data_IF_405362139300
#
_entry.id   IF_405362139300
#
_cell.length_a   1.000
_cell.length_b   1.000
_cell.length_c   1.000
_cell.angle_alpha   90.00
_cell.angle_beta   90.00
_cell.angle_gamma   90.00
#
_symmetry.space_group_name_H-M   'P 1'
#
loop_
_entity.id
_entity.type
_entity.pdbx_description
1 polymer ?
#
# COMPACT_ATOMS: atom_id res chain seq x y z
N UNK A 1 8.62 0.96 13.70
CA UNK A 1 7.33 0.69 14.12
C UNK A 1 7.22 -0.17 12.84
N UNK A 2 6.40 -1.57 12.41
CA UNK A 2 6.48 -1.77 11.37
C UNK A 2 5.42 -2.17 10.94
N UNK A 3 5.16 -1.69 9.59
CA UNK A 3 3.52 -1.38 8.72
C UNK A 3 3.39 -2.38 8.47
N UNK A 4 3.49 -3.50 8.64
CA UNK A 4 2.94 -4.89 7.88
C UNK A 4 2.96 -5.45 9.29
N UNK A 5 1.44 -6.50 9.13
CA UNK A 5 1.26 -7.07 9.92
C UNK A 5 0.37 -8.17 9.55
N UNK A 6 0.37 -9.46 10.21
CA UNK A 6 -0.37 -10.70 9.69
C UNK A 6 -1.50 -10.58 9.49
N UNK A 7 -1.98 -11.18 8.95
CA UNK A 7 -3.94 -11.16 8.41
C UNK A 7 -3.96 -12.66 8.34
N UNK A 8 -5.52 -13.19 8.60
CA UNK A 8 -5.89 -14.13 8.07
C UNK A 8 -5.68 -14.91 6.68
N UNK A 9 -5.88 -13.90 5.84
CA UNK A 9 -5.61 -14.01 4.44
C UNK A 9 -4.40 -13.73 3.59
N UNK A 10 -3.22 -13.69 4.84
CA UNK A 10 -2.39 -13.25 3.81
C UNK A 10 -1.15 -12.12 4.54
N UNK A 11 -1.39 -10.54 4.52
CA UNK A 11 -0.57 -9.53 5.12
C UNK A 11 -1.15 -8.28 4.66
N UNK A 12 -1.61 -7.45 6.16
CA UNK A 12 -1.97 -6.05 5.88
C UNK A 12 -0.96 -4.85 6.01
N UNK A 13 -1.08 -4.20 5.03
CA UNK A 13 0.10 -3.51 4.97
C UNK A 13 -0.67 -1.52 5.38
N UNK A 14 -0.13 -1.34 6.28
CA UNK A 14 -0.40 0.60 6.36
C UNK A 14 0.55 1.23 5.46
N UNK A 15 0.03 1.89 4.67
CA UNK A 15 0.28 2.73 3.55
C UNK A 15 -0.27 4.36 4.09
N UNK A 16 0.79 5.56 3.81
CA UNK A 16 0.05 6.99 4.52
C UNK A 16 0.69 7.05 2.64
N UNK A 17 -0.44 7.67 1.87
CA UNK A 17 -0.73 8.14 0.23
C UNK A 17 -0.92 9.54 0.35
N UNK A 18 0.19 9.77 -1.10
CA UNK A 18 0.19 11.37 -1.01
C UNK A 18 -0.21 11.47 -2.83
N UNK A 19 -1.23 11.86 -3.04
CA UNK A 19 -1.93 11.99 -4.09
C UNK A 19 -1.28 12.96 -5.13
N UNK A 20 -1.76 13.42 -6.85
CA UNK A 20 -0.85 15.09 -6.82
C UNK A 20 0.70 14.82 -7.15
N UNK A 21 1.13 14.00 -6.91
CA UNK A 21 2.57 13.62 -7.33
C UNK A 21 3.26 13.20 -8.81
N UNK A 22 4.18 13.67 -9.13
CA UNK A 22 4.50 13.92 -10.75
C UNK A 22 4.71 12.17 -11.46
N UNK A 23 4.96 11.42 -9.75
CA UNK A 23 4.64 10.10 -10.82
C UNK A 23 4.50 8.93 -9.14
N UNK A 24 4.15 7.73 -8.83
CA UNK A 24 3.81 7.56 -8.69
C UNK A 24 4.86 6.14 -8.21
N UNK A 25 5.78 6.20 -6.69
CA UNK A 25 6.66 5.58 -6.34
C UNK A 25 6.46 5.43 -4.78
N UNK A 26 6.73 4.69 -4.05
CA UNK A 26 7.35 4.10 -2.64
C UNK A 26 8.39 5.71 -2.23
N UNK A 27 8.22 5.68 -1.17
CA UNK A 27 9.34 7.25 -0.36
C UNK A 27 9.65 6.48 0.60
N UNK A 28 9.03 5.05 1.40
CA UNK A 28 9.51 4.49 2.53
C UNK A 28 9.22 4.49 3.60
N UNK A 29 9.40 5.03 4.95
CA UNK A 29 8.73 4.80 6.45
C UNK A 29 8.34 6.24 6.47
N UNK A 30 6.88 6.01 6.87
CA UNK A 30 6.04 7.48 7.24
C UNK A 30 5.58 7.04 8.74
N UNK A 31 6.57 7.37 10.13
CA UNK A 31 5.75 6.99 11.28
C UNK A 31 5.58 5.24 11.33
N UNK A 32 4.33 4.67 11.33
CA UNK A 32 4.19 3.63 11.37
C UNK A 32 3.65 2.78 9.82
N UNK A 33 3.78 3.51 8.77
CA UNK A 33 2.63 3.15 7.51
C UNK A 33 4.24 3.76 6.65
N UNK A 34 3.97 2.48 4.98
CA UNK A 34 4.91 3.70 4.16
C UNK A 34 4.65 4.62 2.87
N UNK A 35 4.85 5.55 3.07
CA UNK A 35 4.41 6.45 2.31
C UNK A 35 4.30 5.87 1.07
N UNK A 36 3.66 6.35 0.24
CA UNK A 36 3.73 5.85 -1.33
C UNK A 36 2.98 7.58 -2.22
N UNK A 37 3.94 8.03 -2.74
CA UNK A 37 3.17 8.93 -3.99
C UNK A 37 2.44 8.69 -4.84
N UNK A 38 1.68 9.45 -5.56
CA UNK A 38 0.73 8.74 -6.54
C UNK A 38 0.46 9.81 -7.27
N UNK A 39 0.71 9.74 -8.53
CA UNK A 39 0.36 10.61 -9.85
C UNK A 39 -0.78 11.09 -10.36
N UNK A 40 -2.05 10.23 -9.71
CA UNK A 40 -2.85 9.77 -9.96
C UNK A 40 -3.80 10.70 -9.36
N UNK A 41 -5.15 11.37 -9.53
CA UNK A 41 -5.82 12.40 -8.54
C UNK A 41 -6.68 11.28 -8.12
N UNK A 42 -7.02 11.98 -6.98
CA UNK A 42 -7.69 11.12 -5.76
C UNK A 42 -9.01 11.00 -5.55
N UNK A 43 -9.58 11.63 -7.26
CA UNK A 43 -10.85 11.57 -7.58
C UNK A 43 -11.35 9.90 -8.26
N UNK A 44 -12.41 9.55 -8.20
CA UNK A 44 -12.65 8.60 -9.32
C UNK A 44 -11.81 6.97 -9.27
N UNK A 45 -11.53 6.76 -8.13
CA UNK A 45 -10.39 5.15 -7.66
C UNK A 45 -9.64 5.26 -8.55
N UNK A 46 -8.95 6.14 -8.75
CA UNK A 46 -7.90 6.24 -10.09
C UNK A 46 -6.80 6.25 -8.88
N UNK A 47 -6.36 6.77 -8.07
CA UNK A 47 -5.63 6.82 -7.07
C UNK A 47 -5.40 5.41 -5.97
N UNK A 48 -6.20 4.96 -5.58
CA UNK A 48 -6.69 3.43 -5.27
C UNK A 48 -6.10 2.65 -5.75
N UNK A 49 -6.42 2.74 -7.37
CA UNK A 49 -6.31 1.59 -8.09
C UNK A 49 -4.69 2.00 -8.23
N UNK A 50 -3.51 2.95 -8.63
CA UNK A 50 -2.92 3.24 -8.86
C UNK A 50 -2.10 2.37 -7.53
N UNK A 51 -2.39 2.46 -6.41
CA UNK A 51 -1.51 2.46 -5.25
C UNK A 51 -1.53 0.86 -5.03
N UNK A 52 -3.13 0.48 -5.58
CA UNK A 52 -2.97 -1.72 -5.76
C UNK A 52 -2.27 -2.18 -6.64
N UNK A 53 -2.01 -1.19 -7.88
CA UNK A 53 -0.97 -2.04 -8.45
C UNK A 53 0.18 -1.56 -8.16
N UNK A 54 1.09 -0.61 -7.64
CA UNK A 54 1.78 -0.55 -7.37
C UNK A 54 2.36 -1.54 -6.18
N UNK A 55 1.26 -2.08 -5.29
CA UNK A 55 1.75 -2.96 -3.58
C UNK A 55 1.79 -4.67 -4.96
N UNK A 56 0.98 -4.65 -5.80
CA UNK A 56 0.64 -6.05 -6.42
C UNK A 56 2.15 -6.21 -7.02
N UNK A 57 2.68 -4.78 -7.69
CA UNK A 57 4.12 -5.43 -8.44
C UNK A 57 5.20 -5.76 -7.98
N UNK A 58 5.19 -4.58 -6.45
CA UNK A 58 6.28 -4.92 -5.29
C UNK A 58 6.44 -6.12 -4.91
N UNK A 59 5.01 -6.73 -4.36
CA UNK A 59 4.95 -8.37 -3.64
C UNK A 59 4.99 -9.19 -3.97
N UNK A 60 4.12 -8.87 -5.71
CA UNK A 60 3.73 -10.19 -6.42
C UNK A 60 2.80 -11.56 -5.44
N UNK A 61 1.92 -10.61 -5.01
CA UNK A 61 0.21 -10.85 -4.05
C UNK A 61 -0.35 -10.03 -4.71
N UNK A 62 -1.60 -10.67 -3.91
CA UNK A 62 -3.21 -10.18 -4.89
C UNK A 62 -3.39 -8.69 -3.73
N UNK A 63 -3.73 -7.74 -3.94
CA UNK A 63 -3.83 -6.58 -3.67
C UNK A 63 -5.19 -5.72 -3.15
N UNK A 64 -6.12 -5.72 -2.54
CA UNK A 64 -7.19 -4.79 -2.04
C UNK A 64 -7.02 -3.95 -0.68
N UNK A 65 -7.95 -3.18 -1.27
CA UNK A 65 -8.47 -1.95 0.15
C UNK A 65 -9.22 -2.43 0.98
N UNK A 66 -8.52 -2.78 2.45
CA UNK A 66 -8.99 -3.73 3.38
C UNK A 66 -9.82 -2.20 4.23
N UNK A 67 -9.03 -0.78 4.48
CA UNK A 67 -10.11 -0.32 5.20
C UNK A 67 -9.15 1.40 4.45
N UNK A 68 -9.74 2.20 4.85
CA UNK A 68 -9.28 4.01 4.45
C UNK A 68 -9.70 4.21 3.30
N UNK A 69 -10.40 3.55 2.43
CA UNK A 69 -10.29 3.97 1.04
C UNK A 69 -10.78 5.20 1.02
N UNK A 70 -10.90 6.47 1.56
CA UNK A 70 -11.51 8.01 1.26
C UNK A 70 -10.82 8.16 2.43
N UNK A 71 -9.62 7.78 2.36
CA UNK A 71 -8.67 8.66 3.37
C UNK A 71 -7.17 8.39 3.25
N UNK A 72 -6.17 9.62 3.97
CA UNK A 72 -4.93 9.04 2.93
C UNK A 72 -4.21 8.16 3.57
N UNK A 73 -4.96 7.77 4.93
CA UNK A 73 -3.82 6.53 5.50
C UNK A 73 -4.83 5.50 5.54
N UNK A 74 -4.40 3.94 5.13
CA UNK A 74 -5.33 3.02 4.25
C UNK A 74 -4.49 1.98 4.63
N UNK A 75 -5.38 0.68 4.59
CA UNK A 75 -5.19 -0.40 4.62
C UNK A 75 -4.94 -0.88 3.80
N UNK A 76 -3.73 -2.27 3.14
CA UNK A 76 -4.10 -2.83 1.92
C UNK A 76 -3.59 -4.27 2.21
N UNK A 77 -5.24 -5.39 2.38
CA UNK A 77 -4.78 -6.66 2.22
C UNK A 77 -3.99 -7.41 1.30
N UNK A 78 -3.17 -8.08 1.53
CA UNK A 78 -2.07 -8.58 0.17
C UNK A 78 -2.49 -9.78 0.65
N UNK A 79 -2.76 -10.34 -0.52
CA UNK A 79 -2.99 -11.87 -0.41
C UNK A 79 -1.91 -12.65 -1.22
N UNK A 80 -1.69 -13.91 -0.91
CA UNK A 80 -0.88 -15.37 -1.36
C UNK A 80 0.73 -14.77 -0.83
N UNK A 81 1.04 -13.96 0.07
CA UNK A 81 2.18 -13.42 0.82
C UNK A 81 2.07 -13.64 1.74
N UNK A 82 2.86 -13.90 2.46
CA UNK A 82 3.11 -13.62 4.09
C UNK A 82 3.57 -12.72 4.63
N UNK A 83 3.49 -12.24 5.58
CA UNK A 83 4.02 -10.51 6.16
C UNK A 83 5.34 -10.62 6.23
N UNK A 84 6.51 -11.38 6.39
CA UNK A 84 7.80 -11.54 5.96
C UNK A 84 8.44 -11.39 4.71
N UNK A 85 7.71 -11.93 3.66
CA UNK A 85 7.91 -11.56 2.33
C UNK A 85 7.67 -10.03 1.86
N UNK A 86 6.36 -9.32 2.47
CA UNK A 86 5.86 -8.26 2.23
C UNK A 86 7.08 -7.27 3.12
N UNK A 87 7.18 -7.42 3.96
CA UNK A 87 7.94 -6.68 4.75
C UNK A 87 9.63 -6.31 4.41
N UNK A 88 9.88 -7.87 3.34
CA UNK A 88 11.31 -7.21 2.74
C UNK A 88 10.92 -7.05 1.79
N UNK A 89 9.63 -6.76 0.67
CA UNK A 89 9.84 -6.08 -0.32
C UNK A 89 9.45 -4.27 0.12
N UNK A 90 9.57 -3.97 1.08
CA UNK A 90 9.30 -2.63 1.51
C UNK A 90 10.27 -2.14 2.26
N UNK A 91 11.87 -2.89 1.81
CA UNK A 91 12.92 -2.05 3.01
C UNK A 91 13.54 -0.99 2.17
#
# INVERSE_FOLDING_TARGET
>A
MNPVSEHVDGAALRVHVVPGASRTEIKGLHGDAIKVRVSAPPEGGKANQALVDLVEDTTGGRASILSGASSRTKVILIRGVDAGSVQRSFR
#
